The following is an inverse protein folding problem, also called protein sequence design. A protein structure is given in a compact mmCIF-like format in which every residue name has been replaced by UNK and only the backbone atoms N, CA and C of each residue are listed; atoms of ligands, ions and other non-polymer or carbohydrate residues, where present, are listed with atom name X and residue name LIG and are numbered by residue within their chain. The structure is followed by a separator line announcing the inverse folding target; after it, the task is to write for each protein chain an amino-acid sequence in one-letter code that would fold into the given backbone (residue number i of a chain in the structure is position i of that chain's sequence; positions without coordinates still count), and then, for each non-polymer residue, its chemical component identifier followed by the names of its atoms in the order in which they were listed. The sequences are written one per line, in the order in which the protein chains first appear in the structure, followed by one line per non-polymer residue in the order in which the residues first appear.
data_IF_235844667344
#
_entry.id   IF_235844667344
#
_cell.length_a   1.000
_cell.length_b   1.000
_cell.length_c   1.000
_cell.angle_alpha   90.00
_cell.angle_beta   90.00
_cell.angle_gamma   90.00
#
_symmetry.space_group_name_H-M   'P 1'
#
loop_
_entity.id
_entity.type
_entity.pdbx_description
1 polymer ?
#
# COMPACT_ATOMS: atom_id res chain seq x y z
N UNK A 1 3.15 3.78 20.25
CA UNK A 1 1.27 4.48 20.40
C UNK A 1 0.94 3.31 19.03
N UNK A 2 -0.34 2.76 19.09
CA UNK A 2 -0.99 1.78 18.45
C UNK A 2 -2.14 2.79 17.82
N UNK A 3 -1.84 2.75 16.54
CA UNK A 3 -2.77 3.74 15.45
C UNK A 3 -3.68 3.05 14.45
N UNK A 4 -4.78 3.43 14.15
CA UNK A 4 -5.76 3.15 13.15
C UNK A 4 -5.37 3.59 12.01
N UNK A 5 -4.96 3.37 10.89
CA UNK A 5 -4.48 3.47 9.58
C UNK A 5 -6.05 4.53 8.63
N UNK A 6 -7.17 3.82 9.42
CA UNK A 6 -8.66 4.17 8.79
C UNK A 6 -8.65 5.55 9.33
N UNK A 7 -8.76 5.72 10.74
CA UNK A 7 -9.57 6.54 11.31
C UNK A 7 -8.57 7.50 11.70
N UNK A 8 -7.68 6.68 11.47
CA UNK A 8 -6.11 8.16 12.79
C UNK A 8 -6.23 8.07 14.12
N UNK A 9 -7.37 7.60 14.67
CA UNK A 9 -7.60 7.42 16.24
C UNK A 9 -6.30 6.58 16.86
N UNK A 10 -6.11 6.86 17.94
CA UNK A 10 -5.22 5.50 18.25
C UNK A 10 -6.35 4.74 18.93
N UNK A 11 -5.52 3.17 19.00
CA UNK A 11 -6.06 2.16 19.14
C UNK A 11 -5.76 2.08 21.11
N UNK A 12 -7.03 1.75 21.81
CA UNK A 12 -6.48 1.78 23.27
C UNK A 12 -7.13 0.07 23.68
N UNK A 13 -7.62 -0.43 22.93
CA UNK A 13 -8.44 -2.08 23.48
C UNK A 13 -9.05 -2.49 22.61
N UNK A 14 -9.12 -4.01 22.36
CA UNK A 14 -9.85 -4.30 21.32
C UNK A 14 -9.21 -5.24 20.09
N UNK A 15 -10.02 -5.82 19.08
CA UNK A 15 -9.10 -6.40 18.41
C UNK A 15 -8.74 -5.60 16.93
N UNK A 16 -7.27 -5.82 16.48
CA UNK A 16 -7.01 -5.13 15.91
C UNK A 16 -5.81 -6.17 14.80
N UNK A 17 -5.98 -5.99 13.39
CA UNK A 17 -4.84 -6.35 12.57
C UNK A 17 -3.89 -5.41 12.45
N UNK A 18 -3.00 -6.09 12.24
CA UNK A 18 -1.19 -5.73 11.92
C UNK A 18 -0.98 -5.50 10.72
N UNK A 19 -0.52 -4.20 10.16
CA UNK A 19 -0.06 -3.82 8.97
C UNK A 19 1.26 -4.59 8.52
N UNK A 20 1.03 -5.50 7.50
CA UNK A 20 2.20 -5.82 7.03
C UNK A 20 3.27 -5.09 6.11
N UNK A 21 4.61 -5.15 6.59
CA UNK A 21 5.37 -3.96 6.06
C UNK A 21 6.02 -4.75 4.98
N UNK A 22 5.97 -3.95 3.89
CA UNK A 22 6.07 -4.04 2.61
C UNK A 22 7.11 -2.51 1.95
N UNK A 23 8.06 -3.33 1.06
CA UNK A 23 8.70 -2.01 0.43
C UNK A 23 8.44 -0.49 0.26
N UNK A 24 6.69 -0.26 -0.09
CA UNK A 24 6.68 0.92 -0.33
C UNK A 24 6.52 1.69 1.37
N UNK A 25 5.62 0.69 2.10
CA UNK A 25 5.61 1.32 3.70
C UNK A 25 7.32 1.72 4.74
N UNK A 26 8.51 1.26 4.36
CA UNK A 26 9.59 1.17 4.72
C UNK A 26 10.37 2.30 3.88
N UNK A 27 9.85 2.62 2.56
CA UNK A 27 10.50 3.91 1.95
C UNK A 27 10.04 4.89 2.11
N UNK A 28 8.33 4.80 2.53
CA UNK A 28 7.56 6.35 2.98
C UNK A 28 8.12 6.09 4.21
N UNK A 29 8.40 5.21 5.85
CA UNK A 29 8.88 5.54 6.89
C UNK A 29 10.19 5.83 7.03
N UNK A 30 11.17 5.60 5.99
CA UNK A 30 12.57 6.39 5.49
C UNK A 30 12.58 7.60 5.36
N UNK A 31 11.79 8.12 4.19
CA UNK A 31 11.28 9.56 4.05
C UNK A 31 10.76 10.45 5.13
N UNK A 32 10.17 9.72 5.79
CA UNK A 32 9.66 10.43 7.43
C UNK A 32 10.45 10.29 8.12
N UNK A 33 11.38 9.71 8.47
CA UNK A 33 12.65 10.04 9.17
C UNK A 33 13.81 10.67 9.12
N UNK A 34 13.86 10.79 7.87
CA UNK A 34 14.87 12.23 6.86
C UNK A 34 14.09 13.23 7.15
N UNK A 35 12.82 13.12 7.37
CA UNK A 35 12.17 14.27 7.28
C UNK A 35 11.85 14.65 8.87
N UNK A 36 12.44 14.05 9.46
CA UNK A 36 12.00 14.17 11.26
C UNK A 36 10.75 14.33 12.11
N UNK A 37 9.67 13.66 10.68
CA UNK A 37 8.70 13.46 11.08
C UNK A 37 8.03 12.48 11.88
N UNK A 38 8.70 11.48 12.05
CA UNK A 38 8.32 10.29 11.93
C UNK A 38 8.18 9.95 13.59
N UNK A 39 7.06 9.33 13.85
CA UNK A 39 6.74 9.01 15.26
C UNK A 39 6.87 8.23 16.01
N UNK A 40 7.51 7.41 15.01
CA UNK A 40 7.50 5.56 15.62
C UNK A 40 5.87 4.86 16.22
N UNK A 41 5.17 5.41 15.32
CA UNK A 41 3.79 4.46 15.73
C UNK A 41 3.80 3.11 14.99
N UNK A 42 3.06 1.91 15.73
CA UNK A 42 2.61 0.96 15.24
C UNK A 42 1.57 1.32 14.33
N UNK A 43 1.39 0.63 13.07
CA UNK A 43 0.21 0.49 12.66
C UNK A 43 -0.55 -0.52 12.63
N UNK A 44 -2.07 -0.27 12.50
CA UNK A 44 -3.14 -1.20 12.76
C UNK A 44 -4.49 -0.99 12.09
N UNK A 45 -5.18 -1.69 11.43
CA UNK A 45 -6.87 -1.93 11.78
C UNK A 45 -7.68 -2.16 12.20
N UNK A 46 -8.07 -1.32 13.28
CA UNK A 46 -9.05 -1.93 14.17
C UNK A 46 -10.44 -2.53 13.64
N UNK A 47 -11.07 -3.49 14.11
CA UNK A 47 -12.03 -4.20 14.02
C UNK A 47 -13.44 -3.48 12.71
N UNK A 48 -13.20 -2.66 14.07
CA UNK A 48 -14.62 -1.20 13.83
C UNK A 48 -14.71 -0.83 12.27
N UNK A 49 -12.93 -0.41 11.69
CA UNK A 49 -12.34 -0.36 10.73
C UNK A 49 -12.30 -1.03 9.32
N UNK A 50 -12.38 -2.50 9.40
CA UNK A 50 -12.19 -3.30 8.62
C UNK A 50 -13.13 -3.46 7.28
N UNK A 51 -14.39 -2.89 8.13
CA UNK A 51 -15.44 -2.62 6.25
C UNK A 51 -14.70 -1.86 5.22
N UNK A 52 -14.88 -0.85 5.97
CA UNK A 52 -13.99 0.63 5.33
C UNK A 52 -12.58 0.39 4.47
N UNK A 53 -11.78 -0.15 5.36
CA UNK A 53 -10.42 -0.53 4.65
C UNK A 53 -10.36 -1.78 3.71
N UNK A 54 -11.11 -3.03 3.73
CA UNK A 54 -11.68 -3.53 2.47
C UNK A 54 -12.01 -2.88 1.41
N UNK A 55 -12.98 -2.34 1.29
CA UNK A 55 -13.60 -1.03 0.16
C UNK A 55 -12.43 -0.38 -0.11
N UNK A 56 -11.31 0.41 0.85
CA UNK A 56 -10.35 1.36 0.17
C UNK A 56 -9.18 0.64 -0.09
N UNK A 57 -9.12 -0.76 0.11
CA UNK A 57 -8.00 -1.62 -0.56
C UNK A 57 -8.49 -2.54 -2.25
N UNK A 58 -10.01 -3.03 -2.03
CA UNK A 58 -10.44 -3.29 -3.58
C UNK A 58 -10.60 -2.00 -4.63
N UNK A 59 -10.66 -0.74 -3.82
CA UNK A 59 -10.45 0.36 -4.65
C UNK A 59 -9.16 0.72 -5.39
N UNK A 60 -8.14 0.53 -4.02
CA UNK A 60 -6.51 0.56 -4.82
C UNK A 60 -6.73 -0.57 -5.62
N UNK A 61 -6.49 -1.79 -5.65
CA UNK A 61 -6.96 -2.78 -6.54
C UNK A 61 -7.20 -2.98 -7.90
N UNK A 62 -8.59 -2.49 -7.80
CA UNK A 62 -9.21 -2.34 -9.08
C UNK A 62 -8.54 -0.86 -9.78
N UNK A 63 -8.01 0.38 -9.09
CA UNK A 63 -6.67 1.70 -9.60
C UNK A 63 -6.15 0.63 -10.28
N UNK A 64 -5.19 -0.20 -9.36
CA UNK A 64 -3.92 -0.97 -10.46
C UNK A 64 -4.31 -1.47 -11.44
N UNK A 65 -5.24 -2.39 -11.82
CA UNK A 65 -5.81 -3.39 -12.71
C UNK A 65 -6.13 -2.13 -13.66
N UNK A 66 -6.97 -1.53 -13.30
CA UNK A 66 -7.56 -0.07 -14.22
C UNK A 66 -6.18 0.36 -15.22
N UNK A 67 -5.33 0.82 -14.07
CA UNK A 67 -3.84 1.38 -14.63
C UNK A 67 -3.20 0.89 -15.54
N UNK A 68 -3.44 -0.87 -14.99
CA UNK A 68 -2.00 -1.70 -16.52
C UNK A 68 -3.08 -1.85 -17.15
N UNK A 69 -4.09 -2.01 -17.43
CA UNK A 69 -4.87 -1.77 -18.46
C UNK A 69 -4.96 -0.43 -19.41
N UNK A 70 -5.15 0.20 -18.70
CA UNK A 70 -4.71 1.71 -19.53
C UNK A 70 -3.63 1.72 -20.11
N UNK A 71 -2.02 1.42 -19.43
CA UNK A 71 -0.88 1.55 -20.07
C UNK A 71 -0.35 0.31 -20.73
N UNK A 72 -1.29 -0.53 -20.78
CA UNK A 72 -1.23 -1.37 -22.13
C UNK A 72 -2.07 -1.10 -23.34
N UNK A 73 -2.82 -0.53 -22.88
CA UNK A 73 -3.93 0.24 -24.51
C UNK A 73 -3.00 1.19 -24.89
N UNK A 74 -2.72 2.31 -24.08
CA UNK A 74 -1.85 3.18 -24.52
C UNK A 74 -0.52 2.91 -25.10
N UNK A 75 0.37 2.10 -24.64
CA UNK A 75 1.73 1.29 -25.33
C UNK A 75 1.27 0.92 -26.94
N UNK A 76 0.29 0.27 -26.65
CA UNK A 76 -0.43 -0.24 -28.25
C UNK A 76 -0.48 -0.03 -29.03
N UNK A 77 -1.37 1.57 -28.92
CA UNK A 77 -1.76 2.48 -29.77
C UNK A 77 -0.25 3.66 -30.38
N UNK A 78 0.71 3.31 -29.06
CA UNK A 78 2.17 4.40 -29.89
C UNK A 78 2.68 3.20 -30.48
N UNK A 79 2.50 2.21 -30.31
CA UNK A 79 3.60 1.16 -31.25
C UNK A 79 2.79 0.89 -32.76
N UNK A 80 1.37 1.30 -33.23
CA UNK A 80 0.55 1.07 -34.24
C UNK A 80 1.05 2.09 -34.66
N UNK A 81 0.80 3.69 -34.29
CA UNK A 81 1.36 4.85 -34.42
C UNK A 81 2.73 4.82 -35.21
N UNK A 82 3.41 4.81 -35.16
CA UNK A 82 5.15 4.32 -35.05
C UNK A 82 6.21 3.07 -36.09
N UNK A 83 4.72 2.71 -36.55
CA UNK A 83 4.57 1.06 -37.63
C UNK A 83 5.41 1.47 -39.17
N UNK A 84 5.45 2.42 -39.14
CA UNK A 84 5.98 2.91 -40.68
C UNK A 84 7.66 3.30 -40.12
N UNK A 85 8.13 3.46 -39.03
CA UNK A 85 8.97 3.97 -39.16
C UNK A 85 9.78 2.98 -37.86
N UNK A 86 10.99 2.00 -38.11
CA UNK A 86 10.75 1.15 -37.04
C UNK A 86 11.53 1.53 -35.72
N UNK A 87 12.74 2.89 -36.03
CA UNK A 87 13.29 3.20 -35.16
C UNK A 87 12.51 4.36 -34.44
N UNK A 88 11.77 4.90 -34.93
CA UNK A 88 10.12 5.36 -33.94
C UNK A 88 10.07 4.60 -33.35
N UNK A 89 8.84 3.31 -33.56
CA UNK A 89 8.83 2.55 -33.22
C UNK A 89 9.74 1.90 -31.54
N UNK A 90 10.34 1.24 -31.55
CA UNK A 90 11.57 0.62 -30.85
C UNK A 90 11.39 2.45 -29.66
N UNK A 91 11.55 3.59 -30.32
CA UNK A 91 11.76 4.67 -28.95
C UNK A 91 10.22 4.77 -28.37
N UNK A 92 9.19 4.72 -29.58
CA UNK A 92 7.91 4.72 -28.94
C UNK A 92 7.42 3.84 -27.86
N UNK A 93 7.83 2.29 -27.94
CA UNK A 93 7.37 1.48 -27.32
C UNK A 93 8.05 1.38 -26.06
N UNK A 94 9.72 2.15 -25.91
CA UNK A 94 10.28 2.60 -24.52
C UNK A 94 9.76 3.69 -23.76
N UNK A 95 9.62 5.02 -24.64
CA UNK A 95 8.74 6.07 -23.95
C UNK A 95 7.15 5.52 -23.23
N UNK A 96 6.26 4.46 -24.16
CA UNK A 96 5.40 4.19 -23.41
C UNK A 96 5.44 3.21 -22.27
N UNK A 97 6.34 2.27 -22.35
CA UNK A 97 6.51 1.44 -21.14
C UNK A 97 6.96 2.64 -20.28
N UNK A 98 7.61 3.62 -20.05
CA UNK A 98 7.92 4.75 -19.24
C UNK A 98 6.74 5.44 -18.53
N UNK A 99 6.50 5.99 -19.40
CA UNK A 99 4.93 6.21 -19.25
C UNK A 99 4.03 5.61 -18.50
N UNK A 100 3.69 4.64 -18.99
CA UNK A 100 2.86 3.47 -17.98
C UNK A 100 3.42 3.22 -16.69
N UNK A 101 4.50 2.64 -16.69
CA UNK A 101 5.06 2.69 -15.48
C UNK A 101 5.29 4.19 -14.30
N UNK A 102 4.86 4.89 -14.82
CA UNK A 102 5.05 6.32 -14.26
C UNK A 102 3.78 7.09 -13.67
N UNK A 103 2.62 6.29 -14.65
CA UNK A 103 1.41 6.52 -14.31
C UNK A 103 1.30 5.25 -13.16
N UNK A 104 1.08 4.50 -13.07
CA UNK A 104 1.13 3.59 -12.01
C UNK A 104 1.84 3.61 -10.73
N UNK A 105 2.87 4.89 -10.98
CA UNK A 105 3.67 4.98 -9.71
C UNK A 105 2.80 6.32 -9.46
N UNK A 106 2.19 7.17 -9.87
CA UNK A 106 0.78 8.00 -9.35
C UNK A 106 -0.21 7.48 -8.82
N UNK A 107 -0.85 6.41 -9.21
CA UNK A 107 -1.46 5.63 -8.66
C UNK A 107 -1.38 5.15 -7.08
N UNK A 108 -0.08 4.12 -7.47
CA UNK A 108 0.03 4.18 -5.89
C UNK A 108 0.33 4.92 -4.70
N UNK A 109 0.96 6.17 -5.38
CA UNK A 109 1.34 7.08 -4.46
C UNK A 109 0.41 7.83 -3.76
N UNK A 110 -1.14 7.78 -4.54
CA UNK A 110 -1.98 8.85 -3.81
C UNK A 110 -3.31 7.94 -3.68
N UNK A 111 -3.12 6.48 -3.84
CA UNK A 111 -4.35 5.47 -3.40
C UNK A 111 -3.64 4.29 -2.36
N UNK A 112 -2.47 4.36 -2.00
CA UNK A 112 -2.02 3.08 -1.52
C UNK A 112 -2.49 2.94 0.13
N UNK A 113 -2.83 1.66 0.09
CA UNK A 113 -3.59 1.13 1.15
C UNK A 113 -2.44 -0.48 1.70
N UNK A 114 -2.10 -0.21 2.70
CA UNK A 114 -1.21 -1.25 2.91
C UNK A 114 -1.81 -2.90 3.31
N UNK A 115 -1.58 -4.23 3.13
CA UNK A 115 -1.98 -4.97 3.26
C UNK A 115 -1.79 -5.00 4.90
N UNK A 116 -2.90 -5.93 5.47
CA UNK A 116 -2.97 -6.46 7.13
C UNK A 116 -2.20 -8.27 7.05
N UNK A 117 -2.24 -8.12 8.37
CA UNK A 117 -1.98 -9.39 9.10
C UNK A 117 -3.07 -10.50 9.04
N UNK A 118 -3.23 -11.89 8.35
CA UNK A 118 -4.02 -12.44 8.74
C UNK A 118 -4.77 -12.55 10.00
N UNK A 119 -4.02 -12.57 10.91
CA UNK A 119 -4.44 -12.90 12.66
C UNK A 119 -4.87 -11.61 12.92
N UNK A 120 -5.46 -11.48 13.56
CA UNK A 120 -6.10 -10.42 14.65
C UNK A 120 -5.18 -10.33 15.70
N UNK A 121 -4.87 -9.36 16.45
CA UNK A 121 -4.43 -9.16 17.42
C UNK A 121 -5.05 -8.24 19.03
N UNK A 122 -4.76 -8.78 19.86
CA UNK A 122 -5.89 -7.70 20.74
C UNK A 122 -4.86 -7.15 21.73
N UNK A 123 -5.57 -5.72 21.24
CA UNK A 123 -4.69 -4.15 22.10
C UNK A 123 -5.37 -4.31 23.06
N UNK A 124 -4.85 -4.00 23.98
CA UNK A 124 -5.08 -3.50 25.84
C UNK A 124 -5.63 -4.87 26.61
N UNK A 125 -5.09 -5.95 26.12
CA UNK A 125 -5.31 -7.45 27.32
C UNK A 125 -4.04 -7.39 28.17
N UNK A 126 -4.01 -7.43 29.55
CA UNK A 126 -3.42 -7.15 30.64
C UNK A 126 -1.87 -8.00 30.14
N UNK A 127 -0.38 -6.97 30.95
CA UNK A 127 0.19 -7.83 31.34
C UNK A 127 -0.20 -8.60 32.77
N UNK A 128 0.05 -9.81 32.52
CA UNK A 128 -0.12 -11.16 33.81
C UNK A 128 -1.48 -11.62 33.75
N UNK A 129 -0.80 -12.53 33.42
CA UNK A 129 -0.78 -14.18 34.20
C UNK A 129 0.18 -14.99 34.04
N UNK A 130 1.06 -15.92 34.30
CA UNK A 130 1.39 -17.07 34.72
C UNK A 130 2.41 -17.67 33.58
N UNK A 131 4.08 -17.80 33.88
CA UNK A 131 4.54 -18.92 33.78
C UNK A 131 5.80 -18.53 34.84
N UNK A 132 5.38 -18.58 35.81
CA UNK A 132 6.39 -18.88 37.22
C UNK A 132 5.90 -20.49 37.69
N UNK A 133 6.38 -21.22 36.59
CA UNK A 133 6.10 -22.68 37.49
C UNK A 133 6.73 -23.50 36.18
N UNK A 134 7.90 -23.70 35.89
CA UNK A 134 8.68 -25.34 36.20
C UNK A 134 9.53 -25.07 37.22
N UNK A 135 9.56 -25.64 37.62
CA UNK A 135 10.82 -25.92 39.05
C UNK A 135 12.07 -27.28 38.32
#
# INVERSE_FOLDING_TARGET
MKVDIISREEIKEGEAYRIKSDPVLDLIVRYKKMMGTYQGNELYVAKKSMEEYKKRRKDFENAIVLGAIIGIAFTVLLVISALNNPAQAISSLIGGVILGLLFLVLVILTKYIPAIEETPVMIGGENGKENNDKG
#
